data_IF_249936619417
#
_entry.id   IF_249936619417
#
_cell.length_a   1.000
_cell.length_b   1.000
_cell.length_c   1.000
_cell.angle_alpha   90.00
_cell.angle_beta   90.00
_cell.angle_gamma   90.00
#
_symmetry.space_group_name_H-M   'P 1'
#
loop_
_entity.id
_entity.type
_entity.pdbx_description
1 polymer ?
#
# COMPACT_ATOMS: atom_id res chain seq x y z
N UNK A 1 21.74 -46.68 -27.14
CA UNK A 1 22.37 -45.47 -26.49
C UNK A 1 21.16 -44.50 -26.86
N UNK A 2 19.97 -44.70 -25.79
CA UNK A 2 19.09 -43.25 -25.64
C UNK A 2 18.96 -43.47 -24.18
N UNK A 3 19.61 -42.49 -23.49
CA UNK A 3 18.94 -42.31 -22.03
C UNK A 3 19.18 -40.72 -21.80
N UNK A 4 18.64 -39.99 -22.60
CA UNK A 4 18.31 -38.84 -22.38
C UNK A 4 17.16 -38.45 -22.37
N UNK A 5 16.29 -37.87 -21.60
CA UNK A 5 14.94 -37.20 -21.67
C UNK A 5 14.15 -36.93 -20.40
N UNK A 6 14.37 -37.69 -19.21
CA UNK A 6 13.57 -37.60 -18.39
C UNK A 6 13.75 -37.58 -16.76
N UNK A 7 14.47 -36.48 -16.81
CA UNK A 7 14.84 -36.10 -15.27
C UNK A 7 15.28 -34.78 -15.08
N UNK A 8 14.79 -34.16 -16.01
CA UNK A 8 14.59 -32.65 -16.28
C UNK A 8 13.63 -31.59 -16.30
N UNK A 9 12.52 -32.82 -16.06
CA UNK A 9 10.74 -32.57 -16.17
C UNK A 9 10.69 -31.81 -14.68
N UNK A 10 11.04 -32.33 -13.39
CA UNK A 10 10.32 -32.66 -12.54
C UNK A 10 11.03 -31.69 -11.71
N UNK A 11 11.78 -30.43 -12.18
CA UNK A 11 12.35 -29.43 -11.59
C UNK A 11 11.84 -28.26 -11.43
N UNK A 12 11.03 -27.96 -12.71
CA UNK A 12 10.96 -26.71 -13.37
C UNK A 12 9.25 -26.13 -12.78
N UNK A 13 8.44 -27.43 -12.01
CA UNK A 13 7.04 -26.95 -11.64
C UNK A 13 6.90 -26.42 -10.31
N UNK A 14 8.13 -26.15 -9.28
CA UNK A 14 7.70 -25.91 -7.87
C UNK A 14 8.19 -24.41 -7.53
N UNK A 15 8.68 -23.67 -8.88
CA UNK A 15 8.96 -22.24 -8.72
C UNK A 15 7.75 -21.58 -8.83
N UNK A 16 7.06 -22.07 -9.74
CA UNK A 16 5.42 -21.08 -10.09
C UNK A 16 4.29 -20.74 -8.32
N UNK A 17 4.87 -20.85 -7.52
CA UNK A 17 4.56 -20.22 -6.40
C UNK A 17 4.05 -18.65 -6.19
N UNK A 18 3.61 -18.06 -7.55
CA UNK A 18 3.80 -17.06 -7.30
C UNK A 18 2.96 -16.21 -6.27
N UNK A 19 3.46 -15.46 -5.21
CA UNK A 19 3.33 -14.95 -4.19
C UNK A 19 2.78 -13.34 -4.92
N UNK A 20 1.37 -13.78 -4.80
CA UNK A 20 0.18 -12.51 -5.41
C UNK A 20 0.47 -11.45 -4.55
N UNK A 21 1.57 -10.42 -4.47
CA UNK A 21 1.73 -9.32 -3.92
C UNK A 21 1.41 -8.54 -5.27
N UNK A 22 0.78 -7.56 -5.06
CA UNK A 22 0.16 -6.48 -5.98
C UNK A 22 1.71 -5.50 -5.76
N UNK A 23 1.90 -5.46 -7.10
CA UNK A 23 2.79 -4.62 -7.77
C UNK A 23 2.66 -3.40 -7.14
N UNK A 24 3.93 -2.58 -7.01
CA UNK A 24 4.32 -1.10 -6.78
C UNK A 24 3.30 0.16 -7.42
N UNK A 25 2.65 -0.33 -8.85
CA UNK A 25 2.29 0.02 -9.41
C UNK A 25 0.64 -0.45 -9.75
N UNK A 26 0.69 -1.15 -9.38
CA UNK A 26 -1.13 -1.52 -8.82
C UNK A 26 -1.35 -0.90 -7.55
N UNK A 27 -0.70 -1.29 -6.45
CA UNK A 27 -0.33 0.07 -5.67
C UNK A 27 -1.15 1.36 -5.59
N UNK A 28 -0.19 1.81 -6.13
CA UNK A 28 0.14 3.29 -6.62
C UNK A 28 -1.50 3.87 -7.53
N UNK A 29 -1.75 2.53 -8.15
CA UNK A 29 -2.89 2.97 -9.25
C UNK A 29 -4.22 2.91 -8.01
N UNK A 30 -4.61 1.77 -7.17
CA UNK A 30 -5.36 1.73 -6.16
C UNK A 30 -5.64 2.85 -5.07
N UNK A 31 -4.25 3.27 -5.20
CA UNK A 31 -4.46 4.62 -3.46
C UNK A 31 -4.88 5.68 -4.16
N UNK A 32 -4.52 6.14 -5.56
CA UNK A 32 -4.99 6.94 -6.43
C UNK A 32 -6.63 6.69 -6.64
N UNK A 33 -7.26 5.69 -7.25
CA UNK A 33 -8.64 5.53 -7.22
C UNK A 33 -9.06 5.95 -6.21
N UNK A 34 -8.98 4.92 -5.05
CA UNK A 34 -9.90 5.35 -3.91
C UNK A 34 -9.87 6.42 -3.03
N UNK A 35 -8.46 7.18 -3.50
CA UNK A 35 -8.44 8.36 -2.80
C UNK A 35 -9.43 9.56 -3.85
N UNK A 36 -9.37 9.46 -5.24
CA UNK A 36 -9.93 10.51 -5.91
C UNK A 36 -11.36 10.34 -5.35
N UNK A 37 -11.80 9.12 -5.48
CA UNK A 37 -13.08 8.30 -5.09
C UNK A 37 -13.68 9.18 -3.76
N UNK A 38 -12.97 9.33 -3.01
CA UNK A 38 -13.33 10.20 -1.68
C UNK A 38 -13.41 11.22 -1.53
N UNK A 39 -12.44 11.88 -2.38
CA UNK A 39 -12.23 13.53 -3.04
C UNK A 39 -13.50 13.95 -3.32
N UNK A 40 -14.03 13.24 -4.08
CA UNK A 40 -15.16 13.99 -5.36
C UNK A 40 -16.49 13.06 -4.05
N UNK A 41 -16.25 12.45 -3.22
CA UNK A 41 -17.88 11.99 -2.33
C UNK A 41 -17.44 12.93 -0.93
N UNK A 42 -16.37 14.19 -0.94
CA UNK A 42 -16.47 15.20 0.25
C UNK A 42 -15.66 14.44 1.54
N UNK A 43 -15.61 12.99 1.20
CA UNK A 43 -15.27 12.51 2.44
C UNK A 43 -13.55 12.39 2.87
N UNK A 44 -12.63 12.66 2.00
CA UNK A 44 -11.42 12.43 2.08
C UNK A 44 -10.45 13.06 3.32
N UNK A 45 -10.73 13.67 3.76
CA UNK A 45 -10.35 14.56 5.43
C UNK A 45 -10.57 13.99 6.14
N UNK A 46 -12.08 13.34 6.36
CA UNK A 46 -12.59 12.51 7.29
C UNK A 46 -11.49 11.30 7.33
N UNK A 47 -11.61 10.84 6.37
CA UNK A 47 -11.16 9.32 6.16
C UNK A 47 -9.35 9.33 6.37
N UNK A 48 -8.44 10.51 6.01
CA UNK A 48 -7.56 10.57 6.81
C UNK A 48 -7.26 10.65 8.49
N UNK A 49 -8.13 11.46 8.70
CA UNK A 49 -7.85 11.39 10.08
C UNK A 49 -8.43 10.31 10.50
N UNK A 50 -9.33 9.22 10.22
CA UNK A 50 -9.71 8.16 10.76
C UNK A 50 -8.59 7.11 10.53
N UNK A 51 -7.91 7.59 9.16
CA UNK A 51 -6.56 6.29 9.49
C UNK A 51 -5.22 6.66 10.21
N UNK A 52 -5.10 8.27 10.64
CA UNK A 52 -4.32 8.46 11.49
C UNK A 52 -4.40 8.16 12.88
N UNK A 53 -6.28 8.64 13.49
CA UNK A 53 -6.20 7.77 14.40
C UNK A 53 -6.04 6.16 14.83
N UNK A 54 -6.29 5.34 13.90
CA UNK A 54 -6.07 4.06 14.00
C UNK A 54 -4.69 3.82 13.82
N UNK A 55 -4.12 4.45 12.90
CA UNK A 55 -2.28 4.23 13.44
C UNK A 55 -1.69 4.67 14.73
N UNK A 56 -2.43 5.75 15.13
CA UNK A 56 -1.82 6.16 16.80
C UNK A 56 -2.63 5.12 17.43
N UNK A 57 -3.03 4.65 17.69
CA UNK A 57 -4.04 3.38 18.47
C UNK A 57 -3.58 2.12 18.51
N UNK A 58 -2.56 1.93 17.10
CA UNK A 58 -2.28 0.08 16.96
C UNK A 58 -1.23 0.01 16.85
N UNK A 59 -0.05 1.36 16.52
CA UNK A 59 1.45 1.33 15.81
C UNK A 59 1.75 2.00 17.16
N UNK A 60 2.90 1.76 17.80
CA UNK A 60 3.84 2.71 18.68
C UNK A 60 4.39 4.17 18.15
N UNK A 61 4.40 5.28 19.36
CA UNK A 61 4.93 6.52 18.29
C UNK A 61 5.88 6.69 17.65
N UNK A 62 7.17 5.68 18.41
CA UNK A 62 8.39 5.59 17.52
C UNK A 62 8.56 5.64 16.28
N UNK A 63 7.88 4.31 16.35
CA UNK A 63 7.76 3.61 14.67
C UNK A 63 6.78 4.31 13.93
N UNK A 64 5.84 5.14 15.07
CA UNK A 64 4.84 6.06 13.79
C UNK A 64 5.53 7.33 13.30
N UNK A 65 5.99 7.52 14.38
CA UNK A 65 7.21 9.33 13.90
C UNK A 65 8.28 8.76 12.47
N UNK A 66 8.50 7.52 12.60
CA UNK A 66 9.73 6.87 11.69
C UNK A 66 8.93 6.82 10.36
N UNK A 67 7.72 6.49 10.44
CA UNK A 67 6.93 5.83 9.23
C UNK A 67 6.46 7.57 8.83
N UNK A 68 6.27 8.34 9.69
CA UNK A 68 5.73 9.48 9.20
C UNK A 68 6.72 10.60 8.27
N UNK A 69 8.46 9.78 8.55
CA UNK A 69 9.13 10.46 7.50
C UNK A 69 9.12 9.81 6.35
N UNK A 70 9.01 8.50 6.25
CA UNK A 70 8.45 7.78 4.73
C UNK A 70 7.46 8.75 3.64
N UNK A 71 6.34 9.19 4.67
CA UNK A 71 5.05 9.76 3.90
C UNK A 71 5.46 11.19 3.61
N UNK A 72 6.63 12.25 4.05
CA UNK A 72 7.06 13.59 4.13
C UNK A 72 7.92 13.38 2.23
N UNK A 73 8.13 12.43 1.66
CA UNK A 73 9.12 12.06 0.68
C UNK A 73 7.63 11.88 -0.21
N UNK A 74 6.61 11.39 -0.38
CA UNK A 74 5.19 11.70 -1.27
C UNK A 74 4.20 12.11 -0.33
N UNK A 75 3.79 13.31 0.32
CA UNK A 75 2.67 13.48 0.66
C UNK A 75 1.24 13.80 -0.09
N UNK A 76 0.21 12.88 0.36
CA UNK A 76 -0.87 12.81 -0.15
C UNK A 76 -2.07 12.91 1.51
N UNK A 77 -1.59 13.93 2.23
CA UNK A 77 -2.74 14.38 3.31
C UNK A 77 -4.01 15.35 3.23
N UNK A 78 -3.78 15.83 1.68
CA UNK A 78 -4.77 16.65 1.04
C UNK A 78 -5.01 16.52 -0.39
N UNK A 79 -6.15 16.94 -0.89
CA UNK A 79 -6.45 16.65 -2.14
C UNK A 79 -5.69 17.11 -3.00
N UNK A 80 -5.16 18.50 -3.16
CA UNK A 80 -4.29 18.69 -4.14
C UNK A 80 -3.32 17.89 -3.73
N UNK A 81 -2.32 17.47 -2.76
CA UNK A 81 -1.31 16.63 -2.81
C UNK A 81 -1.53 15.47 -3.44
N UNK A 82 -2.72 14.66 -3.30
CA UNK A 82 -3.46 13.73 -3.95
C UNK A 82 -3.58 13.83 -5.20
N UNK A 83 -4.12 14.88 -6.16
CA UNK A 83 -4.22 15.33 -7.50
C UNK A 83 -2.66 15.69 -7.86
N UNK A 84 -1.74 16.11 -7.86
CA UNK A 84 -0.42 15.97 -7.54
C UNK A 84 0.41 15.05 -8.36
N UNK A 85 0.21 14.23 -6.75
CA UNK A 85 0.92 12.59 -7.27
C UNK A 85 0.12 11.82 -8.51
N UNK A 86 -1.43 11.89 -8.44
CA UNK A 86 -2.38 10.60 -8.80
C UNK A 86 -1.86 11.18 -10.71
N UNK A 87 -2.34 12.50 -10.73
CA UNK A 87 -1.93 13.41 -12.16
C UNK A 87 -0.76 12.94 -12.66
N UNK A 88 0.50 12.12 -12.23
CA UNK A 88 1.71 12.28 -12.79
C UNK A 88 2.04 10.89 -12.23
N UNK A 89 1.35 9.98 -11.95
CA UNK A 89 1.45 8.18 -11.42
C UNK A 89 3.10 7.77 -12.19
N UNK A 90 2.98 7.98 -13.25
CA UNK A 90 4.04 7.23 -14.05
C UNK A 90 5.43 7.67 -13.74
N UNK A 91 5.23 9.32 -13.12
CA UNK A 91 6.38 10.02 -12.97
C UNK A 91 6.88 9.64 -11.52
N UNK A 92 5.70 9.62 -10.44
CA UNK A 92 6.24 9.13 -9.31
C UNK A 92 6.63 7.43 -8.92
N UNK A 93 6.29 6.94 -9.46
CA UNK A 93 5.94 5.15 -9.92
C UNK A 93 7.53 5.08 -8.49
N UNK A 94 8.54 5.52 -9.56
CA UNK A 94 10.06 4.74 -8.27
C UNK A 94 10.05 5.65 -7.08
N UNK A 95 9.43 6.89 -7.03
CA UNK A 95 9.22 7.40 -5.60
C UNK A 95 8.54 6.84 -5.01
N UNK A 96 7.01 6.49 -5.46
CA UNK A 96 6.23 5.51 -4.27
C UNK A 96 7.05 4.20 -4.11
N UNK A 97 7.85 3.25 -5.05
CA UNK A 97 8.73 1.98 -4.49
C UNK A 97 9.49 2.18 -3.43
N UNK A 98 10.07 3.70 -3.60
CA UNK A 98 11.14 4.03 -2.39
C UNK A 98 10.18 3.85 -1.13
N UNK A 99 8.88 5.08 -0.90
CA UNK A 99 8.36 5.47 -0.03
C UNK A 99 7.91 3.81 0.80
N UNK A 100 7.15 2.85 -0.38
CA UNK A 100 7.13 1.31 -0.09
C UNK A 100 8.10 0.68 0.94
N UNK A 101 9.15 0.69 0.31
CA UNK A 101 10.67 0.14 1.02
C UNK A 101 11.25 0.83 2.08
N UNK A 102 10.63 2.15 2.26
CA UNK A 102 10.88 3.16 3.73
C UNK A 102 9.91 2.28 4.46
N UNK A 103 8.21 2.46 4.28
CA UNK A 103 7.54 1.75 4.87
C UNK A 103 8.04 0.36 5.68
N UNK A 104 8.00 -0.53 4.72
CA UNK A 104 8.63 -1.86 4.94
C UNK A 104 9.50 -2.12 6.43
N UNK A 105 10.92 -1.14 5.92
CA UNK A 105 11.74 -1.39 7.10
C UNK A 105 11.09 -0.91 8.12
N UNK A 106 10.77 0.31 8.29
CA UNK A 106 10.35 1.28 9.91
C UNK A 106 9.52 0.39 10.34
N UNK A 107 8.46 -0.24 10.05
CA UNK A 107 7.43 -1.16 10.23
C UNK A 107 7.40 -2.52 10.79
N UNK A 108 8.35 -2.63 9.62
CA UNK A 108 9.15 -4.32 10.03
C UNK A 108 7.30 -5.80 10.09
N UNK A 109 7.86 -6.65 10.30
CA UNK A 109 6.69 -7.68 10.17
C UNK A 109 5.78 -7.73 11.41
N UNK A 110 6.11 -6.97 12.43
CA UNK A 110 5.22 -6.93 13.72
C UNK A 110 4.33 -5.77 13.35
N UNK A 111 4.69 -4.90 12.58
CA UNK A 111 3.29 -3.18 12.59
C UNK A 111 2.81 -3.51 10.99
N UNK A 112 3.55 -3.81 9.95
CA UNK A 112 2.91 -3.69 8.95
C UNK A 112 1.59 -4.08 8.79
N UNK A 113 0.99 -5.39 8.66
CA UNK A 113 -0.17 -5.70 9.24
C UNK A 113 -1.59 -4.91 9.73
N UNK A 114 -1.09 -4.07 10.81
CA UNK A 114 -1.63 -2.96 11.98
C UNK A 114 -1.95 -1.77 10.72
N UNK A 115 -0.61 -1.29 10.42
CA UNK A 115 -0.61 -0.16 9.70
C UNK A 115 -1.25 -0.17 8.62
N UNK A 116 -1.36 -1.41 7.67
CA UNK A 116 -1.68 -1.71 6.60
C UNK A 116 -3.64 -1.68 6.66
N UNK A 117 -3.88 -2.23 8.12
CA UNK A 117 -5.41 -2.67 7.83
C UNK A 117 -6.19 -0.93 8.56
N UNK A 118 -5.00 -0.16 8.90
CA UNK A 118 -6.06 1.32 9.13
C UNK A 118 -6.00 1.52 7.55
N UNK A 119 -5.15 1.63 6.33
CA UNK A 119 -5.37 2.25 5.13
C UNK A 119 -6.69 2.17 4.81
N UNK A 120 -7.37 0.83 4.94
CA UNK A 120 -8.45 0.40 4.67
C UNK A 120 -9.65 1.01 4.76
N UNK A 121 -9.26 2.14 5.39
CA UNK A 121 -10.47 2.98 6.01
C UNK A 121 -10.58 4.58 5.28
N UNK A 122 -9.69 4.40 4.11
CA UNK A 122 -9.76 5.10 2.76
C UNK A 122 -10.38 4.41 1.71
N UNK A 123 -10.59 3.03 1.93
CA UNK A 123 -11.89 2.53 0.81
C UNK A 123 -13.06 2.85 1.83
N UNK A 124 -14.04 3.39 0.53
CA UNK A 124 -15.45 4.00 1.05
C UNK A 124 -15.94 2.41 1.00
N UNK A 125 -16.12 1.76 -0.23
CA UNK A 125 -16.66 0.13 0.10
C UNK A 125 -16.13 -0.63 1.08
N UNK A 126 -15.20 -0.35 2.04
CA UNK A 126 -14.83 -1.09 3.18
C UNK A 126 -15.91 -0.32 3.99
N UNK A 127 -16.63 0.41 4.45
CA UNK A 127 -17.51 0.99 5.43
C UNK A 127 -18.51 -0.47 5.46
N UNK A 128 -19.26 -0.23 4.26
CA UNK A 128 -20.19 -1.03 4.02
C UNK A 128 -20.22 -2.43 4.95
N UNK A 129 -18.88 -3.01 5.00
CA UNK A 129 -18.66 -4.14 5.59
C UNK A 129 -17.97 -4.33 7.21
N UNK A 130 -18.23 -2.93 7.53
CA UNK A 130 -17.94 -2.22 9.16
C UNK A 130 -19.17 -2.52 9.91
N UNK A 131 -19.99 -1.98 9.04
CA UNK A 131 -21.48 -1.70 9.83
C UNK A 131 -22.64 -3.13 9.80
N UNK A 132 -21.54 -4.61 9.47
CA UNK A 132 -22.13 -5.76 10.09
C UNK A 132 -21.69 -6.68 10.65
#
# INVERSE_FOLDING_TARGET
MIRQSLTLILVLSVISSIHSQLSPADVLNQVCETSMKTIKAGTYEKRIKDRQECREKTVPKDVLAAAAKCEEAMPMLTADQVNKVCNAKDANLAKFTEVLGCFDKVLGEQYTAKFSNCCNLMDPDNDSKRSN
#
